data_IF_160677613419
#
_entry.id   IF_160677613419
#
_cell.length_a   1.000
_cell.length_b   1.000
_cell.length_c   1.000
_cell.angle_alpha   90.00
_cell.angle_beta   90.00
_cell.angle_gamma   90.00
#
_symmetry.space_group_name_H-M   'P 1'
#
loop_
_entity.id
_entity.type
_entity.pdbx_description
1 polymer ?
#
# COMPACT_ATOMS: atom_id res chain seq x y z
N UNK A 1 10.29 8.88 -24.14
CA UNK A 1 9.92 7.40 -23.20
C UNK A 1 10.08 7.14 -22.17
N UNK A 2 10.69 7.97 -21.60
CA UNK A 2 11.19 7.87 -20.08
C UNK A 2 10.14 8.32 -18.51
N UNK A 3 9.52 9.02 -18.77
CA UNK A 3 8.01 9.45 -18.45
C UNK A 3 7.23 7.72 -17.90
N UNK A 4 7.50 6.89 -18.99
CA UNK A 4 6.59 5.34 -19.13
C UNK A 4 7.37 4.71 -18.43
N UNK A 5 8.63 4.76 -18.48
CA UNK A 5 9.23 3.53 -17.32
C UNK A 5 9.32 4.02 -16.25
N UNK A 6 9.40 5.41 -15.54
CA UNK A 6 9.59 6.13 -14.16
C UNK A 6 8.20 5.73 -13.71
N UNK A 7 7.21 5.73 -14.14
CA UNK A 7 5.92 5.20 -14.09
C UNK A 7 5.46 3.56 -13.55
N UNK A 8 5.87 3.66 -14.24
CA UNK A 8 5.98 1.86 -14.21
C UNK A 8 6.89 1.39 -13.12
N UNK A 9 7.99 1.75 -12.46
CA UNK A 9 8.97 1.89 -11.85
C UNK A 9 8.37 2.33 -10.31
N UNK A 10 7.55 3.47 -10.77
CA UNK A 10 7.02 4.01 -8.83
C UNK A 10 6.06 3.31 -8.63
N UNK A 11 5.26 2.66 -9.90
CA UNK A 11 3.66 1.38 -9.40
C UNK A 11 4.87 0.24 -8.46
N UNK A 12 5.46 -0.26 -9.34
CA UNK A 12 6.22 -1.42 -8.78
C UNK A 12 6.91 -1.26 -7.15
N UNK A 13 7.16 -0.10 -6.82
CA UNK A 13 7.67 0.41 -6.41
C UNK A 13 6.86 0.51 -4.87
N UNK A 14 6.15 1.00 -5.24
CA UNK A 14 4.50 1.20 -4.29
C UNK A 14 4.33 -0.05 -4.00
N UNK A 15 4.08 -1.20 -5.22
CA UNK A 15 3.58 -2.54 -4.96
C UNK A 15 4.40 -3.09 -4.10
N UNK A 16 5.43 -3.19 -3.91
CA UNK A 16 6.63 -3.76 -3.17
C UNK A 16 7.12 -3.30 -1.53
N UNK A 17 6.66 -1.51 -1.24
CA UNK A 17 6.69 -1.19 -0.10
C UNK A 17 5.43 -1.31 0.76
N UNK A 18 4.60 -1.54 0.11
CA UNK A 18 3.01 -1.18 0.84
C UNK A 18 3.10 -2.88 2.22
N UNK A 19 3.43 -3.89 1.60
CA UNK A 19 3.34 -5.01 2.31
C UNK A 19 4.36 -4.74 3.46
N UNK A 20 5.59 -4.66 3.61
CA UNK A 20 6.78 -3.99 4.90
C UNK A 20 5.97 -3.07 5.58
N UNK A 21 5.49 -2.03 4.48
CA UNK A 21 4.67 -1.11 5.73
C UNK A 21 3.67 -1.22 6.50
N UNK A 22 2.95 -1.92 6.29
CA UNK A 22 1.59 -2.62 6.90
C UNK A 22 1.99 -3.00 7.79
N UNK A 23 2.63 -4.06 7.75
CA UNK A 23 3.53 -4.87 9.07
C UNK A 23 3.65 -4.15 9.64
N UNK A 24 4.78 -3.24 9.17
CA UNK A 24 5.55 -2.88 10.46
C UNK A 24 4.29 -1.57 11.10
N UNK A 25 3.83 -0.90 10.16
CA UNK A 25 2.46 -0.13 10.84
C UNK A 25 1.24 -0.64 11.69
N UNK A 26 1.02 -1.75 11.31
CA UNK A 26 0.54 -2.54 12.81
C UNK A 26 1.75 -3.26 13.85
N UNK A 27 2.64 -3.66 13.31
CA UNK A 27 3.64 -3.91 14.51
C UNK A 27 3.83 -2.63 15.62
N UNK A 28 4.19 -1.62 15.37
CA UNK A 28 3.92 -0.04 16.02
C UNK A 28 2.49 0.08 16.61
N UNK A 29 1.56 -0.14 15.99
CA UNK A 29 0.33 0.09 16.59
C UNK A 29 -0.24 -0.81 17.77
N UNK A 30 0.01 -1.76 17.52
CA UNK A 30 0.07 -3.35 18.21
C UNK A 30 1.42 -2.93 19.93
N UNK A 31 2.63 -2.68 19.34
CA UNK A 31 3.72 -2.46 20.68
C UNK A 31 2.96 -1.86 21.88
N UNK A 32 2.08 -0.75 21.68
CA UNK A 32 1.56 -0.12 22.70
C UNK A 32 0.78 -1.27 23.71
N UNK A 33 -0.01 -2.31 22.96
CA UNK A 33 -0.85 -3.03 23.09
C UNK A 33 -0.65 -4.27 24.18
N UNK A 34 -1.53 -4.78 25.16
CA UNK A 34 -1.10 -5.92 26.20
C UNK A 34 -1.12 -7.19 25.43
N UNK A 35 -0.13 -8.12 25.68
CA UNK A 35 -0.59 -9.64 25.09
C UNK A 35 -1.69 -9.89 25.27
N UNK A 36 -2.66 -10.06 24.28
CA UNK A 36 -3.68 -11.01 24.53
C UNK A 36 -5.29 -10.55 24.84
N UNK A 37 -5.03 -9.14 24.49
CA UNK A 37 -6.38 -7.89 24.24
C UNK A 37 -7.19 -8.11 22.78
N UNK A 38 -8.38 -8.85 23.35
CA UNK A 38 -9.11 -8.63 21.92
C UNK A 38 -8.85 -7.47 20.90
N UNK A 39 -8.26 -6.46 21.30
CA UNK A 39 -7.89 -5.47 20.50
C UNK A 39 -6.91 -5.87 19.66
N UNK A 40 -5.49 -6.23 20.15
CA UNK A 40 -4.64 -6.61 19.70
C UNK A 40 -4.69 -7.78 18.46
N UNK A 41 -5.81 -8.71 18.97
CA UNK A 41 -6.71 -9.68 18.06
C UNK A 41 -6.90 -8.94 16.72
N UNK A 42 -7.88 -8.08 17.05
CA UNK A 42 -8.21 -7.21 16.16
C UNK A 42 -7.53 -6.67 14.97
N UNK A 43 -6.48 -5.94 15.58
CA UNK A 43 -5.26 -5.06 15.05
C UNK A 43 -4.29 -5.84 14.12
N UNK A 44 -4.38 -7.54 14.30
CA UNK A 44 -3.37 -8.48 13.96
C UNK A 44 -4.75 -8.66 12.69
N UNK A 45 -5.94 -9.01 12.86
CA UNK A 45 -6.62 -9.46 12.21
C UNK A 45 -6.82 -8.36 11.09
N UNK A 46 -7.12 -7.14 11.18
CA UNK A 46 -7.04 -5.84 10.46
C UNK A 46 -5.49 -5.90 9.95
N UNK A 47 -4.47 -6.10 10.19
CA UNK A 47 -3.02 -6.16 9.68
C UNK A 47 -3.07 -7.07 8.24
N UNK A 48 -4.20 -8.21 8.35
CA UNK A 48 -4.14 -9.44 7.35
C UNK A 48 -4.76 -8.85 6.16
N UNK A 49 -5.41 -7.23 6.40
CA UNK A 49 -6.56 -6.78 5.06
C UNK A 49 -5.91 -5.67 4.30
N UNK A 50 -4.20 -5.39 4.88
CA UNK A 50 -3.43 -4.63 4.52
C UNK A 50 -3.63 -4.86 3.44
N UNK A 51 -3.46 -6.14 2.53
CA UNK A 51 -3.78 -6.23 1.12
C UNK A 51 -4.44 -5.68 0.33
N UNK A 52 -5.60 -5.95 0.86
CA UNK A 52 -7.00 -5.02 -0.06
C UNK A 52 -6.43 -3.31 -0.05
N UNK A 53 -6.13 -3.08 1.58
CA UNK A 53 -6.34 -1.73 1.05
C UNK A 53 -5.01 -1.42 0.30
N UNK A 54 -3.96 -1.95 0.30
CA UNK A 54 -3.09 -1.77 -1.08
C UNK A 54 -3.03 -1.86 -2.08
N UNK A 55 -4.26 -2.80 -2.24
CA UNK A 55 -4.34 -2.34 -4.29
C UNK A 55 -5.38 -1.25 -4.17
N UNK A 56 -6.74 -0.78 -3.38
CA UNK A 56 -6.96 0.40 -3.46
C UNK A 56 -6.01 1.75 -3.24
N UNK A 57 -5.33 2.02 -2.25
CA UNK A 57 -4.25 2.45 -2.54
C UNK A 57 -3.35 2.81 -3.97
N UNK A 58 -3.07 1.93 -4.81
CA UNK A 58 -2.20 1.65 -5.80
C UNK A 58 -3.25 2.15 -6.76
N UNK A 59 -4.54 1.61 -6.85
CA UNK A 59 -5.23 2.41 -7.96
C UNK A 59 -5.50 3.47 -7.70
N UNK A 60 -5.79 4.16 -6.08
CA UNK A 60 -5.83 5.75 -6.37
C UNK A 60 -4.98 6.44 -6.91
N UNK A 61 -3.50 5.82 -5.96
CA UNK A 61 -2.01 6.77 -6.62
C UNK A 61 -1.97 6.53 -8.49
N UNK A 62 -2.12 5.59 -8.95
CA UNK A 62 -2.27 5.21 -10.57
C UNK A 62 -3.01 6.20 -10.84
N UNK A 63 -4.40 6.25 -10.66
CA UNK A 63 -5.43 7.08 -11.40
C UNK A 63 -5.07 8.53 -10.93
N UNK A 64 -4.37 8.90 -9.32
CA UNK A 64 -4.18 10.35 -9.20
C UNK A 64 -2.88 11.06 -9.88
N UNK A 65 -2.02 9.89 -10.04
CA UNK A 65 -0.69 10.81 -10.74
C UNK A 65 -0.60 10.09 -12.18
N UNK A 66 -1.36 9.33 -12.50
CA UNK A 66 -1.60 8.87 -14.11
C UNK A 66 -3.08 8.36 -14.53
N UNK A 67 -4.04 9.42 -14.23
CA UNK A 67 -5.33 9.14 -14.42
C UNK A 67 -5.58 9.20 -16.06
N UNK A 68 -4.62 9.43 -16.99
CA UNK A 68 -4.57 9.50 -18.56
C UNK A 68 -3.72 8.23 -19.39
N UNK A 69 -3.61 7.61 -18.49
CA UNK A 69 -2.67 6.22 -18.90
C UNK A 69 -0.94 7.80 -19.70
N UNK A 70 -0.12 7.13 -19.67
CA UNK A 70 1.09 7.47 -19.93
C UNK A 70 0.89 7.71 -21.16
N UNK A 71 0.56 8.02 -22.54
CA UNK A 71 0.57 8.45 -23.18
C UNK A 71 -0.33 9.24 -23.74
N UNK A 72 -0.07 10.55 -24.64
CA UNK A 72 -0.95 11.16 -25.30
C UNK A 72 -1.09 10.39 -26.97
N UNK A 73 -2.11 10.22 -27.20
CA UNK A 73 -2.58 9.46 -28.39
C UNK A 73 -2.14 10.61 -29.29
N UNK A 74 -0.94 10.20 -30.24
CA UNK A 74 -0.25 10.86 -31.46
C UNK A 74 -0.21 9.71 -32.72
#
# INVERSE_FOLDING_TARGET
NFGSVLGGMLIWFLWVQVEPLGHWLFGILSAPLPEGSALKAHLTDAAAHMRLLTMGVVLLVVLRFSPRGLLPER
#
